data_IF_477925267464
#
_entry.id   IF_477925267464
#
_cell.length_a   1.000
_cell.length_b   1.000
_cell.length_c   1.000
_cell.angle_alpha   90.00
_cell.angle_beta   90.00
_cell.angle_gamma   90.00
#
_symmetry.space_group_name_H-M   'P 1'
#
loop_
_entity.id
_entity.type
_entity.pdbx_description
1 polymer ?
#
# COMPACT_ATOMS: atom_id res chain seq x y z
N UNK A 1 -9.88 21.57 1.58
CA UNK A 1 -10.81 20.28 1.54
C UNK A 1 -9.08 18.90 0.52
N UNK A 2 -9.02 18.21 1.49
CA UNK A 2 -8.01 17.43 1.09
C UNK A 2 -8.00 16.94 0.06
N UNK A 3 -7.89 16.85 -1.11
CA UNK A 3 -8.31 16.14 -2.64
C UNK A 3 -7.96 14.41 -2.15
N UNK A 4 -9.13 13.89 -2.92
CA UNK A 4 -8.97 12.38 -2.42
C UNK A 4 -8.33 11.79 -3.41
N UNK A 5 -6.96 11.57 -3.37
CA UNK A 5 -6.16 10.81 -4.43
C UNK A 5 -6.28 9.57 -5.06
N UNK A 6 -6.40 9.60 -5.94
CA UNK A 6 -6.50 8.16 -6.55
C UNK A 6 -6.11 7.61 -6.00
N UNK A 7 -6.80 6.13 -5.85
CA UNK A 7 -5.95 4.87 -5.36
C UNK A 7 -5.31 4.08 -6.52
N UNK A 8 -4.20 3.88 -6.68
CA UNK A 8 -3.57 3.25 -7.35
C UNK A 8 -3.66 1.72 -7.30
N UNK A 9 -3.39 0.97 -8.78
CA UNK A 9 -4.06 -0.66 -8.55
C UNK A 9 -3.34 -1.57 -7.65
N UNK A 10 -1.98 -0.98 -7.39
CA UNK A 10 -1.27 -1.47 -6.35
C UNK A 10 -1.60 -1.31 -4.70
N UNK A 11 -2.28 0.16 -4.98
CA UNK A 11 -3.14 0.06 -3.48
C UNK A 11 -3.93 -0.80 -3.44
N UNK A 12 -4.99 -0.82 -4.59
CA UNK A 12 -6.42 -1.42 -4.37
C UNK A 12 -5.96 -3.39 -4.00
N UNK A 13 -4.88 -3.56 -4.29
CA UNK A 13 -4.50 -4.92 -4.25
C UNK A 13 -3.78 -4.65 -2.66
N UNK A 14 -3.62 -3.82 -1.95
CA UNK A 14 -3.06 -3.75 -1.06
C UNK A 14 -4.45 -4.50 -0.04
N UNK A 15 -5.64 -3.04 -0.12
CA UNK A 15 -6.65 -3.16 0.30
C UNK A 15 -7.25 -4.51 0.21
N UNK A 16 -7.21 -5.15 -0.79
CA UNK A 16 -7.67 -6.82 -0.74
C UNK A 16 -6.95 -7.74 0.03
N UNK A 17 -5.80 -7.51 -0.33
CA UNK A 17 -5.16 -8.49 0.90
C UNK A 17 -5.38 -8.32 2.21
N UNK A 18 -5.34 -6.80 2.52
CA UNK A 18 -5.48 -6.43 4.02
C UNK A 18 -7.03 -7.09 4.60
N UNK A 19 -8.02 -7.03 3.43
CA UNK A 19 -9.56 -7.67 3.64
C UNK A 19 -9.56 -9.11 3.60
N UNK A 20 -8.62 -9.69 2.99
CA UNK A 20 -8.27 -11.31 2.81
C UNK A 20 -7.96 -11.87 4.47
N UNK A 21 -6.80 -10.47 4.86
CA UNK A 21 -6.52 -11.25 6.21
C UNK A 21 -7.34 -10.72 7.41
N UNK A 22 -8.58 -9.90 6.86
CA UNK A 22 -8.94 -9.47 8.33
C UNK A 22 -8.39 -8.46 9.46
N UNK A 23 -7.54 -7.95 8.40
CA UNK A 23 -6.88 -6.96 9.41
C UNK A 23 -6.85 -5.54 8.90
N UNK A 24 -7.16 -4.34 9.78
CA UNK A 24 -7.08 -3.06 9.70
C UNK A 24 -5.67 -2.73 8.82
N UNK A 25 -5.57 -1.46 8.06
CA UNK A 25 -4.67 -0.59 7.98
C UNK A 25 -3.74 -0.48 8.48
N UNK A 26 -4.10 -0.45 10.31
CA UNK A 26 -3.37 0.25 11.56
C UNK A 26 -2.84 -1.18 11.79
N UNK A 27 -3.66 -2.03 11.90
CA UNK A 27 -3.06 -3.23 12.78
C UNK A 27 -1.84 -3.70 11.87
N UNK A 28 -2.14 -3.41 9.95
CA UNK A 28 -0.78 -3.85 9.74
C UNK A 28 0.55 -3.19 9.65
N UNK A 29 0.20 -1.70 9.95
CA UNK A 29 1.40 -1.13 9.63
C UNK A 29 2.39 -0.74 11.12
N UNK A 30 1.17 -1.23 12.44
CA UNK A 30 1.87 -1.80 13.93
C UNK A 30 2.51 -2.82 14.03
N UNK A 31 1.74 -4.14 13.18
CA UNK A 31 2.54 -5.33 13.07
C UNK A 31 4.03 -5.92 12.23
N UNK A 32 4.01 -5.00 11.12
CA UNK A 32 4.94 -5.15 10.27
C UNK A 32 6.28 -3.94 10.31
N UNK A 33 5.71 -2.46 11.52
CA UNK A 33 6.46 -1.69 11.39
C UNK A 33 6.85 -0.59 10.00
N UNK A 34 5.83 -0.69 9.58
CA UNK A 34 5.12 0.17 8.97
C UNK A 34 4.79 1.41 9.03
N UNK A 35 5.17 2.84 8.54
CA UNK A 35 5.09 3.95 9.21
C UNK A 35 3.22 4.07 8.23
N UNK A 36 2.22 4.40 9.28
CA UNK A 36 0.71 4.72 8.17
C UNK A 36 0.98 5.70 7.28
N UNK A 37 1.68 6.19 7.26
CA UNK A 37 2.08 7.72 5.91
C UNK A 37 2.70 7.04 5.06
N UNK A 38 3.24 6.10 4.86
CA UNK A 38 3.99 5.11 3.72
C UNK A 38 2.95 4.33 2.97
N UNK A 39 2.94 3.58 3.78
CA UNK A 39 1.52 2.53 3.36
C UNK A 39 0.65 3.75 2.59
N UNK A 40 0.22 4.77 3.26
CA UNK A 40 -0.92 5.98 2.53
C UNK A 40 -0.52 6.57 1.13
N UNK A 41 0.73 6.60 1.25
CA UNK A 41 1.74 7.06 0.11
C UNK A 41 2.06 5.99 -1.36
N UNK A 42 2.35 4.56 -0.90
CA UNK A 42 2.37 3.23 -1.78
C UNK A 42 0.97 3.09 -2.25
N UNK A 43 -0.53 3.91 -1.08
CA UNK A 43 -1.96 3.29 -2.06
C UNK A 43 -1.99 4.67 -3.07
N UNK A 44 -1.48 5.28 -2.83
CA UNK A 44 -2.01 6.70 -3.55
C UNK A 44 -0.76 7.17 -4.47
N UNK A 45 0.22 6.23 -4.45
CA UNK A 45 1.21 6.26 -5.67
C UNK A 45 1.95 7.73 -5.87
N UNK A 46 1.95 8.58 -4.38
CA UNK A 46 1.84 9.36 -4.35
C UNK A 46 3.83 9.79 -4.52
N UNK A 47 4.45 8.54 -3.61
CA UNK A 47 6.42 8.78 -3.68
C UNK A 47 6.60 7.42 -4.05
N UNK A 48 7.87 7.06 -4.77
CA UNK A 48 8.43 6.04 -4.86
C UNK A 48 8.92 5.50 -2.87
N UNK A 49 8.40 5.14 -2.64
CA UNK A 49 8.56 4.22 -1.40
C UNK A 49 9.02 3.15 -1.90
N UNK A 50 9.93 2.95 -2.44
CA UNK A 50 10.98 1.75 -3.23
C UNK A 50 10.76 0.68 -2.02
N UNK A 51 11.59 0.90 -0.93
CA UNK A 51 11.47 0.24 0.46
C UNK A 51 11.13 -0.22 1.11
N UNK A 52 9.71 0.69 1.11
CA UNK A 52 8.95 -0.15 2.04
C UNK A 52 7.54 -0.85 0.83
N UNK A 53 7.83 -0.47 -0.49
CA UNK A 53 7.07 -1.22 -1.12
C UNK A 53 7.50 -2.98 -1.61
N UNK A 54 8.93 -2.82 -1.57
CA UNK A 54 9.81 -4.47 -1.68
C UNK A 54 8.87 -5.47 -0.46
N UNK A 55 8.84 -4.36 1.23
CA UNK A 55 8.44 -4.97 2.43
C UNK A 55 7.14 -5.43 2.49
N UNK A 56 6.26 -4.29 1.67
CA UNK A 56 4.57 -4.75 1.73
C UNK A 56 4.28 -5.96 0.47
N UNK A 57 5.22 -6.11 -0.41
CA UNK A 57 5.00 -6.28 -1.32
C UNK A 57 5.13 -8.19 -1.26
N UNK A 58 6.22 -7.92 -0.14
CA UNK A 58 7.07 -9.46 0.49
C UNK A 58 6.09 -9.64 1.33
N UNK A 59 5.28 -9.39 2.56
CA UNK A 59 4.48 -9.78 3.47
C UNK A 59 3.26 -9.73 2.66
N UNK A 60 2.52 -9.28 1.80
CA UNK A 60 1.30 -9.26 1.48
C UNK A 60 1.28 -10.32 0.21
N UNK A 61 2.67 -10.94 -0.44
CA UNK A 61 2.70 -11.69 -1.29
C UNK A 61 2.16 -11.30 -2.82
N UNK A 62 2.21 -9.95 -3.14
CA UNK A 62 1.63 -9.17 -4.37
C UNK A 62 2.98 -8.96 -5.05
N UNK A 63 2.47 -9.05 -6.77
CA UNK A 63 3.27 -8.77 -7.54
C UNK A 63 2.75 -7.93 -8.45
N UNK A 64 2.63 -6.90 -8.34
CA UNK A 64 2.17 -5.46 -9.13
C UNK A 64 3.09 -5.06 -9.93
N UNK A 65 3.30 -4.87 -10.91
CA UNK A 65 3.92 -3.99 -11.96
C UNK A 65 3.28 -2.15 -12.07
N UNK A 66 4.77 -2.02 -11.57
CA UNK A 66 4.35 -0.52 -11.87
C UNK A 66 3.28 0.07 -12.98
N UNK A 67 2.35 -0.23 -13.41
CA UNK A 67 1.51 0.62 -14.21
C UNK A 67 1.55 1.89 -14.48
N UNK A 68 2.77 2.67 -15.01
CA UNK A 68 2.95 4.48 -15.02
C UNK A 68 1.70 4.61 -15.45
N UNK A 69 0.84 4.76 -14.73
CA UNK A 69 -0.17 6.18 -14.94
C UNK A 69 0.56 7.55 -16.02
N UNK A 70 -0.19 6.94 -17.48
CA UNK A 70 0.40 8.22 -18.35
C UNK A 70 -0.17 9.21 -18.02
#
# INVERSE_FOLDING_TARGET
MARKRPVTAFGWEIKRRLAEMQIDQREFCQEYDIPENRLGDLITGTRKATRYREKVEKILGIKYPETKAK
#
